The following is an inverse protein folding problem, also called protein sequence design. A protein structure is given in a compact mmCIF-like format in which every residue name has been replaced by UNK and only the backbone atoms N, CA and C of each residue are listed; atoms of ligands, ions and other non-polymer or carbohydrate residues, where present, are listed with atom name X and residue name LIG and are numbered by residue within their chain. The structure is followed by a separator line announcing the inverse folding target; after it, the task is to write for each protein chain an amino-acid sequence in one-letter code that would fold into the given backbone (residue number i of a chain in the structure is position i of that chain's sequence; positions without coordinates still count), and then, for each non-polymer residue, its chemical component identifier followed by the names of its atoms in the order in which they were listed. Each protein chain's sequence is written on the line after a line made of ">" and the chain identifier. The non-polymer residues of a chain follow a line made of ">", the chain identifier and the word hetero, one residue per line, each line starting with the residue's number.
data_IF_602413840908
#
_entry.id   IF_602413840908
#
_cell.length_a   1.000
_cell.length_b   1.000
_cell.length_c   1.000
_cell.angle_alpha   90.00
_cell.angle_beta   90.00
_cell.angle_gamma   90.00
#
_symmetry.space_group_name_H-M   'P 1'
#
loop_
_entity.id
_entity.type
_entity.pdbx_description
1 polymer ?
#
# COMPACT_ATOMS: atom_id res chain seq x y z
N UNK A 1 -4.92 36.33 -5.05
CA UNK A 1 -4.02 35.38 -4.64
C UNK A 1 -4.46 34.01 -5.48
N UNK A 2 -4.49 33.62 -6.17
CA UNK A 2 -4.39 31.83 -6.49
C UNK A 2 -4.02 30.78 -5.37
N UNK A 3 -4.31 30.51 -4.47
CA UNK A 3 -3.52 28.79 -4.14
C UNK A 3 -3.44 27.76 -4.94
N UNK A 4 -2.05 27.52 -5.79
CA UNK A 4 -2.09 26.93 -6.22
C UNK A 4 -1.47 25.39 -5.60
N UNK A 5 -3.30 24.80 -4.95
CA UNK A 5 -3.18 23.45 -4.89
C UNK A 5 -2.06 22.52 -5.15
N UNK A 6 -0.93 22.16 -4.68
CA UNK A 6 -0.78 21.00 -5.29
C UNK A 6 -1.13 19.59 -5.11
N UNK A 7 -2.11 19.53 -6.29
CA UNK A 7 -2.96 18.18 -6.24
C UNK A 7 -1.28 17.30 -6.95
N UNK A 8 -0.84 16.88 -5.98
CA UNK A 8 -0.75 15.34 -6.36
C UNK A 8 -1.84 14.51 -7.29
N UNK A 9 -1.46 13.47 -8.43
CA UNK A 9 -2.63 12.79 -9.12
C UNK A 9 -2.39 11.65 -8.26
N UNK A 10 -1.11 11.33 -7.20
CA UNK A 10 -1.04 10.31 -6.41
C UNK A 10 -1.40 10.52 -4.99
N UNK A 11 -1.91 9.59 -4.61
CA UNK A 11 -1.96 8.54 -3.16
C UNK A 11 -0.67 7.85 -2.71
N UNK A 12 -0.79 7.99 -1.72
CA UNK A 12 0.87 7.10 -0.75
C UNK A 12 -0.06 6.55 0.20
N UNK A 13 0.34 5.36 0.61
CA UNK A 13 -0.18 4.27 1.01
C UNK A 13 1.36 3.50 1.81
N UNK A 14 1.03 4.25 3.47
CA UNK A 14 1.94 3.10 4.58
C UNK A 14 1.34 1.75 4.81
N UNK A 15 2.01 0.59 4.50
CA UNK A 15 1.56 -0.51 4.89
C UNK A 15 2.65 -1.28 5.50
N UNK A 16 2.10 -2.13 6.39
CA UNK A 16 2.85 -3.33 7.84
C UNK A 16 2.80 -4.67 7.07
N UNK A 17 3.88 -5.51 6.51
CA UNK A 17 3.45 -6.41 5.78
C UNK A 17 4.06 -7.81 6.83
N UNK A 18 3.39 -8.81 7.12
CA UNK A 18 4.16 -9.75 8.43
C UNK A 18 3.93 -11.09 7.19
N UNK A 19 5.32 -12.11 7.22
CA UNK A 19 6.35 -11.73 7.40
C UNK A 19 6.49 -10.19 6.54
N UNK A 20 8.44 -9.95 6.14
CA UNK A 20 8.34 -9.24 5.17
C UNK A 20 9.04 -9.79 4.15
N UNK A 21 8.47 -9.17 2.86
CA UNK A 21 8.11 -9.51 1.58
C UNK A 21 8.89 -8.95 0.56
N UNK A 22 9.66 -9.41 -0.34
CA UNK A 22 10.27 -8.45 -1.65
C UNK A 22 8.98 -7.82 -2.25
N UNK A 23 9.27 -6.67 -3.10
CA UNK A 23 8.79 -5.90 -3.53
C UNK A 23 7.60 -6.44 -4.88
N UNK A 24 8.49 -7.73 -5.45
CA UNK A 24 7.73 -8.56 -6.65
C UNK A 24 6.35 -9.74 -6.14
N UNK A 25 6.99 -10.25 -5.13
CA UNK A 25 5.97 -11.00 -4.33
C UNK A 25 4.74 -10.16 -3.85
N UNK A 26 5.07 -8.86 -2.45
CA UNK A 26 4.19 -7.86 -2.61
C UNK A 26 2.93 -7.59 -3.43
N UNK A 27 4.07 -7.15 -4.58
CA UNK A 27 2.77 -6.84 -5.92
C UNK A 27 2.32 -7.53 -6.34
N UNK A 28 2.53 -9.04 -6.75
CA UNK A 28 1.88 -10.03 -6.61
C UNK A 28 0.61 -10.48 -5.74
N UNK A 29 0.80 -10.17 -4.63
CA UNK A 29 -0.06 -10.43 -3.64
C UNK A 29 -1.21 -9.35 -3.44
N UNK A 30 -0.85 -8.48 -3.76
CA UNK A 30 -1.85 -6.68 -3.58
C UNK A 30 -2.24 -7.10 -5.23
N UNK A 31 -2.12 -7.51 -6.41
CA UNK A 31 -2.66 -7.65 -7.72
C UNK A 31 -3.78 -8.82 -7.57
N UNK A 32 -3.08 -9.98 -6.66
CA UNK A 32 -3.89 -11.19 -6.35
C UNK A 32 -5.73 -10.52 -5.13
N UNK A 33 -5.03 -10.04 -4.02
CA UNK A 33 -6.03 -8.93 -3.65
C UNK A 33 -7.20 -8.22 -4.15
N UNK A 34 -6.50 -7.58 -5.35
CA UNK A 34 -7.66 -6.55 -5.96
C UNK A 34 -8.39 -7.81 -7.03
N UNK A 35 -7.75 -8.77 -7.84
CA UNK A 35 -8.72 -9.80 -8.09
C UNK A 35 -9.91 -10.55 -7.66
N UNK A 36 -9.70 -10.66 -6.32
CA UNK A 36 -10.30 -11.75 -5.26
C UNK A 36 -11.59 -10.32 -5.13
N UNK A 37 -11.58 -9.27 -4.94
CA UNK A 37 -12.46 -8.68 -4.27
C UNK A 37 -12.87 -7.66 -5.23
N UNK A 38 -12.24 -7.27 -6.17
CA UNK A 38 -13.38 -6.42 -7.44
C UNK A 38 -12.77 -7.21 -9.26
N UNK A 39 -12.47 -8.51 -8.90
CA UNK A 39 -12.40 -9.22 -10.15
C UNK A 39 -11.06 -8.31 -11.63
N UNK A 40 -11.33 -8.93 -12.47
CA UNK A 40 -10.16 -8.86 -13.84
C UNK A 40 -10.30 -7.28 -13.53
N UNK A 41 -11.37 -6.23 -12.91
CA UNK A 41 -11.07 -4.67 -14.38
C UNK A 41 -10.46 -4.20 -12.91
N UNK A 42 -9.88 -4.58 -11.76
CA UNK A 42 -9.48 -3.66 -10.92
C UNK A 42 -8.15 -4.42 -10.96
N UNK A 43 -7.82 -5.79 -11.13
CA UNK A 43 -6.24 -6.65 -10.54
C UNK A 43 -5.52 -5.76 -11.29
N UNK A 44 -5.80 -5.07 -12.47
CA UNK A 44 -4.22 -4.50 -12.73
C UNK A 44 -4.29 -3.10 -12.36
N UNK A 45 -4.63 -2.14 -11.62
CA UNK A 45 -4.35 -1.24 -10.98
C UNK A 45 -2.69 -1.10 -10.82
N UNK A 46 -2.64 0.18 -11.37
CA UNK A 46 -0.88 0.44 -11.15
C UNK A 46 -0.58 0.97 -9.42
N UNK A 47 0.15 -0.03 -9.23
CA UNK A 47 0.73 0.22 -7.84
C UNK A 47 2.39 0.08 -7.53
N UNK A 48 2.98 1.14 -7.21
CA UNK A 48 4.64 1.22 -7.05
C UNK A 48 4.89 1.14 -5.80
N UNK A 49 5.78 -0.04 -5.58
CA UNK A 49 5.91 0.34 -4.19
C UNK A 49 7.65 1.51 -4.04
N UNK A 50 7.89 2.34 -3.46
CA UNK A 50 8.55 3.34 -3.20
C UNK A 50 9.70 3.16 -2.58
N UNK A 51 9.48 3.03 -1.09
CA UNK A 51 10.30 2.41 0.07
C UNK A 51 10.15 0.91 0.89
N UNK A 52 10.94 0.33 1.15
CA UNK A 52 10.86 -1.28 1.20
C UNK A 52 12.20 -0.81 3.07
N UNK A 53 11.52 -1.03 4.23
CA UNK A 53 12.37 -1.18 5.30
C UNK A 53 11.72 -2.62 6.19
N UNK A 54 12.46 -3.03 7.11
CA UNK A 54 12.31 -3.59 7.82
C UNK A 54 12.62 -3.42 8.96
N UNK A 55 11.63 -3.36 9.97
CA UNK A 55 11.50 -3.21 11.23
C UNK A 55 10.85 -4.22 12.08
N UNK A 56 11.71 -4.52 13.75
CA UNK A 56 11.91 -5.65 14.04
C UNK A 56 10.94 -5.14 15.70
N UNK A 57 9.92 -5.41 15.88
CA UNK A 57 9.18 -5.04 16.82
C UNK A 57 8.42 -6.42 18.08
N UNK A 58 8.90 -6.02 19.11
CA UNK A 58 9.25 -7.42 20.15
C UNK A 58 9.38 -8.59 19.61
N UNK A 59 10.38 -8.50 18.73
CA UNK A 59 11.13 -10.25 18.56
C UNK A 59 10.72 -10.35 16.85
N UNK A 60 9.47 -9.67 16.36
CA UNK A 60 8.77 -10.40 15.16
C UNK A 60 9.68 -9.32 14.06
N UNK A 61 9.86 -9.95 12.93
CA UNK A 61 9.90 -8.65 11.66
C UNK A 61 8.59 -8.28 11.32
N UNK A 62 9.10 -7.03 10.36
CA UNK A 62 7.76 -7.17 10.09
C UNK A 62 8.16 -5.99 8.87
N UNK A 63 7.56 -5.76 7.51
CA UNK A 63 8.01 -5.41 6.33
C UNK A 63 6.82 -3.94 6.21
N UNK A 64 7.65 -2.67 6.56
CA UNK A 64 7.27 -1.12 6.08
C UNK A 64 7.37 -1.05 4.93
N UNK A 65 6.18 -0.46 4.30
CA UNK A 65 5.94 -0.30 2.64
C UNK A 65 5.58 0.88 2.46
N UNK A 66 6.19 1.37 1.31
CA UNK A 66 5.15 2.78 0.91
C UNK A 66 4.88 2.35 -0.50
N UNK A 67 3.58 2.60 -0.94
CA UNK A 67 2.88 2.15 -1.92
C UNK A 67 2.50 3.46 -2.35
N UNK A 68 2.28 3.41 -3.75
CA UNK A 68 1.70 4.88 -4.17
C UNK A 68 0.70 4.29 -5.68
N UNK A 69 0.07 4.87 -6.15
CA UNK A 69 -1.06 4.56 -6.87
C UNK A 69 -1.44 5.87 -7.12
N UNK A 70 -2.55 5.84 -8.54
CA UNK A 70 -3.89 7.07 -8.78
C UNK A 70 -4.37 7.09 -7.54
N UNK A 71 -4.71 8.34 -7.47
CA UNK A 71 -5.85 9.29 -6.56
C UNK A 71 -7.20 8.43 -6.72
N UNK A 72 -7.53 8.48 -8.08
CA UNK A 72 -8.66 7.75 -8.65
C UNK A 72 -8.68 6.22 -8.20
N UNK A 73 -8.08 5.50 -7.82
CA UNK A 73 -7.54 4.05 -7.55
C UNK A 73 -7.52 3.70 -6.06
N UNK A 74 -7.07 4.78 -5.44
CA UNK A 74 -6.73 4.24 -4.24
C UNK A 74 -7.94 3.89 -2.85
N UNK A 75 -9.07 3.85 -3.13
CA UNK A 75 -10.33 3.06 -2.79
C UNK A 75 -10.00 1.94 -2.79
N UNK A 76 -10.17 1.18 -4.24
CA UNK A 76 -9.67 0.20 -4.37
C UNK A 76 -8.49 -0.70 -3.43
N UNK A 77 -7.51 -0.20 -3.76
CA UNK A 77 -6.11 -0.78 -2.92
C UNK A 77 -6.56 -0.83 -1.28
N UNK A 78 -6.93 1.15 -0.74
CA UNK A 78 -7.10 0.97 0.60
C UNK A 78 -8.26 -0.71 1.65
N UNK A 79 -9.23 -0.62 0.41
CA UNK A 79 -10.13 -2.21 0.70
C UNK A 79 -9.40 -3.02 0.66
N UNK A 80 -8.66 -3.39 -0.78
CA UNK A 80 -8.24 -5.15 -0.58
C UNK A 80 -7.30 -5.27 0.30
N UNK A 81 -6.42 -4.42 0.64
CA UNK A 81 -5.37 -4.82 1.62
C UNK A 81 -6.01 -5.28 3.03
N UNK A 82 -6.68 -4.85 3.73
CA UNK A 82 -7.36 -5.64 5.03
C UNK A 82 -8.02 -6.64 4.67
N UNK A 83 -8.92 -7.06 3.60
CA UNK A 83 -9.82 -7.83 3.26
C UNK A 83 -8.72 -9.11 2.59
N UNK A 84 -7.75 -8.90 2.06
CA UNK A 84 -6.37 -9.56 1.91
C UNK A 84 -6.27 -11.02 3.01
N UNK A 85 -6.95 -12.18 3.16
CA UNK A 85 -7.06 -13.47 3.94
C UNK A 85 -5.95 -14.13 3.43
N UNK A 86 -4.18 -13.84 3.30
CA UNK A 86 -3.64 -15.54 3.02
C UNK A 86 -2.85 -15.77 4.42
N UNK A 87 -2.82 -16.83 4.92
CA UNK A 87 -2.45 -17.58 5.98
C UNK A 87 -0.56 -17.41 5.95
N UNK A 88 0.13 -16.76 4.71
CA UNK A 88 1.46 -17.19 4.72
C UNK A 88 1.57 -15.17 4.80
N UNK A 89 0.99 -14.28 4.39
CA UNK A 89 1.55 -12.97 4.06
C UNK A 89 0.19 -11.77 4.78
N UNK A 90 0.36 -11.30 6.26
CA UNK A 90 -0.55 -10.81 6.35
C UNK A 90 -0.19 -8.87 5.99
N UNK A 91 -0.99 -8.65 5.40
CA UNK A 91 -1.29 -6.88 5.24
C UNK A 91 -1.89 -6.01 5.92
N UNK A 92 -1.59 -4.86 6.17
CA UNK A 92 -2.14 -3.88 7.55
C UNK A 92 -2.04 -2.61 6.98
N UNK A 93 -2.73 -1.67 6.35
CA UNK A 93 -2.80 -0.37 6.65
C UNK A 93 -2.67 0.35 7.41
N UNK A 94 -1.65 1.14 7.43
CA UNK A 94 -0.89 2.03 8.99
C UNK A 94 -1.38 3.43 8.08
N UNK A 95 -1.30 3.78 7.38
CA UNK A 95 -1.69 5.44 7.05
C UNK A 95 -1.75 5.81 5.59
N UNK A 96 -2.18 6.70 5.27
CA UNK A 96 -2.49 7.10 3.51
C UNK A 96 -2.79 8.96 3.54
N UNK A 97 -2.04 8.66 2.46
CA UNK A 97 -1.82 10.47 2.68
C UNK A 97 -1.94 10.90 1.16
N UNK A 98 -2.26 11.83 0.58
CA UNK A 98 -2.00 12.93 -0.77
C UNK A 98 -0.69 13.27 -0.89
N UNK A 99 -0.02 13.29 0.42
CA UNK A 99 0.99 14.06 0.07
C UNK A 99 2.16 13.36 1.04
N UNK A 100 3.24 12.89 0.43
CA UNK A 100 4.32 11.82 0.62
C UNK A 100 4.85 12.11 2.18
N UNK A 101 5.34 13.41 2.68
CA UNK A 101 5.92 14.15 3.71
C UNK A 101 4.62 13.69 4.52
N UNK A 102 3.72 13.75 4.69
CA UNK A 102 2.11 13.46 5.70
C UNK A 102 1.89 11.79 6.02
N UNK A 103 3.05 11.11 5.61
CA UNK A 103 3.20 9.63 5.81
C UNK A 103 4.29 9.52 7.11
N UNK A 104 5.27 10.60 7.85
CA UNK A 104 6.33 10.53 8.26
C UNK A 104 5.26 10.28 9.98
N UNK A 105 5.97 9.06 10.73
CA UNK A 105 5.57 9.27 12.02
C UNK A 105 6.51 9.92 12.67
N UNK A 106 5.84 11.37 12.63
CA UNK A 106 6.21 12.25 13.97
C UNK A 106 6.41 11.42 15.52
#
# INVERSE_FOLDING_TARGET
>A
MRTRGLSSPYHYIMIRVSPPAETLALRHTIQRALQQLFGITRAGIPIDVLSEATENVDGKEFGKVILRTMAEDVEFVLAAIPVWSNPTMVMRVVRHSLFLPGLDPS
#
